data_IF_569667852212
#
_entry.id   IF_569667852212
#
_cell.length_a   1.000
_cell.length_b   1.000
_cell.length_c   1.000
_cell.angle_alpha   90.00
_cell.angle_beta   90.00
_cell.angle_gamma   90.00
#
_symmetry.space_group_name_H-M   'P 1'
#
loop_
_entity.id
_entity.type
_entity.pdbx_description
1 polymer ?
#
# COMPACT_ATOMS: atom_id res chain seq x y z
N UNK A 1 -25.45 -8.80 3.12
CA UNK A 1 -25.00 -8.44 1.97
C UNK A 1 -23.46 -7.90 2.24
N UNK A 2 -22.69 -8.81 1.72
CA UNK A 2 -21.42 -8.84 1.76
C UNK A 2 -20.54 -7.75 1.05
N UNK A 3 -20.55 -6.55 2.13
CA UNK A 3 -19.48 -5.37 1.58
C UNK A 3 -18.10 -6.69 1.04
N UNK A 4 -18.08 -6.85 -0.38
CA UNK A 4 -16.90 -7.59 -1.00
C UNK A 4 -15.97 -6.90 -1.53
N UNK A 5 -14.96 -6.69 -0.48
CA UNK A 5 -13.64 -6.09 -1.08
C UNK A 5 -12.96 -6.53 -2.14
N UNK A 6 -12.27 -5.52 -2.77
CA UNK A 6 -11.28 -5.90 -3.78
C UNK A 6 -10.58 -6.89 -3.69
N UNK A 7 -10.45 -7.85 -4.66
CA UNK A 7 -9.48 -9.21 -4.78
C UNK A 7 -8.29 -9.01 -4.93
N UNK A 8 -7.93 -8.07 -4.74
CA UNK A 8 -5.67 -7.72 -4.87
C UNK A 8 -6.09 -6.64 -3.32
N UNK A 9 -6.58 -6.66 -2.42
CA UNK A 9 -6.07 -6.49 -1.12
C UNK A 9 -5.50 -8.00 -0.12
N UNK A 10 -4.14 -7.64 0.04
CA UNK A 10 -3.87 -9.24 0.60
C UNK A 10 -4.59 -8.84 1.97
N UNK A 11 -4.85 -10.03 2.68
CA UNK A 11 -5.16 -10.62 3.87
C UNK A 11 -6.60 -10.59 4.33
N UNK A 12 -7.27 -11.21 4.67
CA UNK A 12 -8.42 -10.67 5.53
C UNK A 12 -8.67 -10.01 6.37
N UNK A 13 -9.30 -9.71 7.31
CA UNK A 13 -9.94 -8.47 8.85
C UNK A 13 -9.09 -8.76 9.74
N UNK A 14 -8.14 -9.75 9.67
CA UNK A 14 -7.23 -10.26 10.92
C UNK A 14 -6.26 -9.11 11.07
N UNK A 15 -6.81 -8.87 12.47
CA UNK A 15 -4.74 -7.56 12.92
C UNK A 15 -3.51 -8.49 12.53
N UNK A 16 -3.22 -7.96 11.37
CA UNK A 16 -1.48 -8.25 11.12
C UNK A 16 -0.69 -7.59 11.30
N UNK A 17 -0.15 -7.37 12.48
CA UNK A 17 1.47 -6.89 13.01
C UNK A 17 0.91 -5.25 13.22
N UNK A 18 1.67 -5.05 14.34
CA UNK A 18 1.95 -3.20 14.98
C UNK A 18 2.64 -2.51 13.37
N UNK A 19 2.83 -1.62 13.27
CA UNK A 19 3.50 -0.75 12.36
C UNK A 19 5.28 -1.16 12.67
N UNK A 20 5.54 -1.69 11.25
CA UNK A 20 7.17 -1.76 11.17
C UNK A 20 7.94 -1.06 9.85
N UNK A 21 8.68 -0.20 10.07
CA UNK A 21 9.47 0.64 8.98
C UNK A 21 9.65 -0.35 7.94
N UNK A 22 9.07 -0.14 6.96
CA UNK A 22 9.75 -1.37 5.83
C UNK A 22 9.90 -0.27 4.68
N UNK A 23 10.96 -0.60 3.67
CA UNK A 23 11.82 -0.10 2.61
C UNK A 23 10.53 0.56 1.91
N UNK A 24 9.92 1.45 1.08
CA UNK A 24 8.96 1.85 0.60
C UNK A 24 9.53 0.94 -1.06
N UNK A 25 8.34 0.53 -1.45
CA UNK A 25 8.53 0.30 -2.81
C UNK A 25 7.10 -0.31 -3.63
N UNK A 26 7.06 0.09 -5.00
CA UNK A 26 5.61 0.32 -6.02
C UNK A 26 5.11 -1.43 -5.53
N UNK A 27 3.87 -1.08 -5.37
CA UNK A 27 2.94 -2.30 -5.34
C UNK A 27 2.79 -2.46 -3.93
N UNK A 28 3.65 -1.94 -3.08
CA UNK A 28 3.12 -2.00 -1.84
C UNK A 28 1.80 -1.90 -1.35
N UNK A 29 0.88 -2.49 -0.02
CA UNK A 29 -0.08 -2.16 0.40
C UNK A 29 -0.22 -1.69 1.49
N UNK A 30 -0.34 -0.92 2.38
CA UNK A 30 -0.68 -0.45 3.60
C UNK A 30 -2.05 0.00 3.99
N UNK A 31 -2.43 -0.96 4.94
CA UNK A 31 -3.81 -0.96 5.44
C UNK A 31 -3.67 -0.15 6.89
N UNK A 32 -4.69 0.42 7.02
CA UNK A 32 -5.40 1.18 8.35
C UNK A 32 -5.78 0.47 9.17
N UNK A 33 -5.65 0.41 10.54
CA UNK A 33 -7.01 -0.22 11.71
C UNK A 33 -8.32 0.20 11.28
N UNK A 34 -9.20 -0.66 10.58
CA UNK A 34 -10.79 -0.26 9.80
C UNK A 34 -11.07 -1.14 8.86
N UNK A 35 -11.95 -1.27 8.41
CA UNK A 35 -12.54 -1.84 7.42
C UNK A 35 -12.33 -1.33 6.13
N UNK A 36 -12.28 -0.01 5.65
CA UNK A 36 -12.01 0.59 4.12
C UNK A 36 -10.91 1.09 3.95
N UNK A 37 -9.98 1.53 4.84
CA UNK A 37 -8.97 2.24 4.43
C UNK A 37 -7.32 1.79 3.82
N UNK A 38 -7.05 2.02 2.92
CA UNK A 38 -6.20 0.92 2.17
C UNK A 38 -5.36 1.95 1.26
N UNK A 39 -4.28 2.24 1.53
CA UNK A 39 -2.93 2.86 0.68
C UNK A 39 -2.58 1.80 -0.42
N UNK A 40 -2.43 1.64 -1.65
CA UNK A 40 -1.27 1.25 -2.97
C UNK A 40 -0.41 2.04 -2.93
N UNK A 41 1.09 2.13 -3.23
CA UNK A 41 2.21 2.88 -3.57
C UNK A 41 2.33 2.06 -4.47
N UNK A 42 1.98 3.61 -5.66
CA UNK A 42 1.82 3.86 -7.25
C UNK A 42 3.37 3.89 -8.00
N UNK A 43 3.98 4.54 -7.17
CA UNK A 43 4.98 5.24 -7.41
C UNK A 43 6.33 5.80 -6.23
N UNK A 44 7.28 5.36 -6.63
CA UNK A 44 8.18 6.06 -5.26
C UNK A 44 9.56 6.49 -5.64
N UNK A 45 9.45 8.13 -5.68
CA UNK A 45 9.98 9.50 -5.87
C UNK A 45 11.09 10.02 -5.20
N UNK A 46 11.65 8.92 -4.80
CA UNK A 46 12.71 9.11 -3.26
C UNK A 46 14.09 9.09 -4.16
N UNK A 47 14.46 10.03 -3.49
CA UNK A 47 16.56 10.27 -3.87
C UNK A 47 16.79 8.44 -3.84
N UNK A 48 17.70 7.90 -4.70
CA UNK A 48 18.21 6.48 -4.92
C UNK A 48 17.07 5.42 -5.22
N UNK A 49 16.01 5.80 -5.91
CA UNK A 49 15.15 5.14 -6.48
C UNK A 49 14.98 5.36 -7.77
N UNK A 50 14.50 4.73 -9.22
CA UNK A 50 14.64 4.42 -10.34
C UNK A 50 14.08 5.30 -10.97
N UNK A 51 13.13 5.53 -9.95
CA UNK A 51 11.34 6.19 -10.43
C UNK A 51 11.77 8.17 -10.34
N UNK A 52 12.58 8.39 -9.29
CA UNK A 52 13.53 9.14 -9.00
C UNK A 52 13.63 10.64 -9.98
N UNK A 53 13.46 11.29 -10.10
CA UNK A 53 13.20 12.20 -11.91
C UNK A 53 14.08 13.64 -11.26
N UNK A 54 14.52 13.77 -10.13
CA UNK A 54 15.21 15.04 -9.46
C UNK A 54 14.23 15.80 -8.93
N UNK A 55 12.75 15.54 -9.16
CA UNK A 55 11.68 16.45 -8.54
C UNK A 55 11.33 16.38 -7.13
N UNK A 56 9.93 16.78 -6.65
CA UNK A 56 9.74 16.70 -5.38
C UNK A 56 9.52 15.14 -4.27
N UNK A 57 10.63 15.19 -3.59
CA UNK A 57 10.66 13.32 -3.01
C UNK A 57 9.83 13.58 -2.48
N UNK A 58 8.83 11.73 -2.60
CA UNK A 58 7.24 11.35 -2.22
C UNK A 58 7.40 10.00 -2.92
N UNK A 59 5.92 9.82 -2.62
CA UNK A 59 5.00 8.45 -2.76
C UNK A 59 3.90 8.71 -3.92
N UNK A 60 3.54 8.41 -4.87
CA UNK A 60 2.01 8.61 -5.09
C UNK A 60 1.53 7.02 -4.24
N UNK A 61 0.13 7.40 -4.08
CA UNK A 61 -0.29 6.35 -3.32
C UNK A 61 -1.99 6.43 -4.16
N UNK A 62 -2.39 5.00 -4.41
CA UNK A 62 -3.97 5.15 -4.53
C UNK A 62 -4.56 4.64 -3.45
N UNK A 63 -5.78 5.07 -3.10
CA UNK A 63 -7.03 4.76 -1.88
C UNK A 63 -7.97 4.02 -2.02
N UNK A 64 -8.72 3.43 -1.42
CA UNK A 64 -9.64 2.92 -0.95
C UNK A 64 -10.42 3.94 -1.02
N UNK A 65 -11.66 3.82 -1.63
CA UNK A 65 -13.21 4.22 -1.58
C UNK A 65 -14.41 3.61 -1.49
N UNK A 66 -15.26 4.27 -0.92
CA UNK A 66 -16.48 3.24 -0.36
C UNK A 66 -17.60 4.31 -1.28
N UNK A 67 -18.80 2.97 -1.64
CA UNK A 67 -19.78 3.73 -1.98
C UNK A 67 -21.17 2.92 -2.41
N UNK A 68 -20.81 1.79 -2.76
CA UNK A 68 -21.56 0.81 -2.46
C UNK A 68 -21.03 -0.79 -2.50
N UNK A 69 -19.56 -0.38 -2.37
CA UNK A 69 -18.55 -1.54 -2.27
C UNK A 69 -17.61 -0.74 -2.12
N UNK A 70 -15.92 -1.53 -1.34
CA UNK A 70 -14.87 -1.12 -1.26
C UNK A 70 -14.37 -1.18 -2.86
N UNK A 71 -13.44 0.19 -3.33
CA UNK A 71 -12.76 -0.04 -4.30
C UNK A 71 -11.55 0.96 -4.27
N UNK A 72 -10.88 0.95 -5.45
CA UNK A 72 -9.99 1.39 -5.20
C UNK A 72 -10.62 2.68 -6.06
N UNK A 73 -9.82 4.25 -5.37
CA UNK A 73 -10.12 5.30 -5.89
C UNK A 73 -9.55 5.39 -7.68
N UNK A 74 -10.00 6.12 -8.48
CA UNK A 74 -9.65 5.81 -9.92
C UNK A 74 -7.92 7.26 -10.26
N UNK A 75 -8.25 7.83 -8.44
CA UNK A 75 -7.10 9.23 -8.91
C UNK A 75 -5.79 8.65 -7.79
N UNK A 76 -4.80 8.74 -8.18
CA UNK A 76 -3.70 8.86 -7.50
C UNK A 76 -3.37 10.38 -6.59
N UNK A 77 -2.75 10.17 -5.17
CA UNK A 77 -2.56 11.19 -4.45
C UNK A 77 -0.98 11.09 -4.28
N UNK A 78 -0.63 12.09 -3.89
CA UNK A 78 1.00 12.22 -3.94
C UNK A 78 1.12 12.83 -2.24
N UNK A 79 2.37 12.13 -1.63
CA UNK A 79 2.55 12.42 -0.66
C UNK A 79 3.64 12.11 -0.51
N UNK A 80 4.43 14.12 -0.37
CA UNK A 80 5.70 14.60 -0.17
C UNK A 80 6.11 13.96 0.76
N UNK A 81 7.40 14.42 1.15
CA UNK A 81 8.45 13.86 2.34
C UNK A 81 9.62 13.04 1.77
N UNK A 82 10.29 12.96 3.19
CA UNK A 82 11.48 12.00 3.10
C UNK A 82 10.99 10.34 3.36
N UNK A 83 11.78 9.81 3.17
CA UNK A 83 11.19 8.06 3.86
C UNK A 83 10.62 8.13 5.30
N UNK A 84 11.47 8.88 6.32
CA UNK A 84 11.19 8.91 7.70
C UNK A 84 9.97 9.66 8.22
N UNK A 85 9.55 10.37 7.11
CA UNK A 85 8.50 11.38 7.04
C UNK A 85 7.43 10.36 6.41
N UNK A 86 7.64 9.63 5.58
CA UNK A 86 6.19 8.36 4.86
C UNK A 86 6.01 7.64 6.03
N UNK A 87 6.95 7.09 6.68
CA UNK A 87 6.70 6.23 7.71
C UNK A 87 6.29 6.60 8.74
N UNK A 88 6.86 8.06 8.98
CA UNK A 88 5.78 8.68 10.56
C UNK A 88 4.58 8.93 10.07
N UNK A 89 4.38 9.23 9.07
CA UNK A 89 2.34 9.72 8.07
C UNK A 89 1.84 8.07 8.36
N UNK A 90 2.51 7.33 7.88
CA UNK A 90 1.52 5.85 7.99
C UNK A 90 1.50 5.04 9.25
N UNK A 91 2.38 5.09 10.34
CA UNK A 91 2.21 5.22 11.65
C UNK A 91 1.33 6.10 12.30
N UNK A 92 1.31 7.55 12.25
CA UNK A 92 0.23 7.74 13.10
C UNK A 92 -1.55 7.87 12.10
N UNK A 93 -1.06 7.30 11.20
CA UNK A 93 -2.31 7.50 10.20
C UNK A 93 -2.91 5.66 10.82
N UNK A 94 -2.08 4.88 11.61
CA UNK A 94 -2.71 3.52 12.69
C UNK A 94 -2.30 2.65 10.98
N UNK A 95 -1.29 2.61 9.76
CA UNK A 95 -1.38 2.06 8.86
C UNK A 95 -0.22 1.00 9.14
N UNK A 96 -0.34 -0.38 8.56
CA UNK A 96 0.29 -1.55 8.74
C UNK A 96 0.70 -2.05 7.31
N UNK A 97 1.92 -2.93 7.11
CA UNK A 97 2.36 -3.41 5.66
C UNK A 97 1.11 -4.67 5.93
N UNK A 98 0.16 -4.79 4.82
CA UNK A 98 -0.54 -5.53 4.07
C UNK A 98 0.45 -6.83 4.12
N UNK A 99 0.22 -8.15 4.75
CA UNK A 99 1.04 -9.35 4.24
C UNK A 99 1.24 -9.24 3.00
N UNK A 100 2.55 -9.31 2.13
CA UNK A 100 2.69 -10.11 0.94
C UNK A 100 2.18 -11.23 0.69
N UNK A 101 1.00 -11.02 -0.10
CA UNK A 101 0.35 -12.42 -0.79
C UNK A 101 1.78 -13.04 -1.35
N UNK A 102 2.29 -14.01 -0.69
CA UNK A 102 3.52 -14.71 -1.35
C UNK A 102 3.14 -15.18 -2.68
N UNK A 103 3.89 -14.31 -3.78
CA UNK A 103 3.86 -15.29 -5.05
C UNK A 103 3.24 -16.47 -4.96
N UNK A 104 2.68 -17.28 -5.15
CA UNK A 104 2.26 -18.31 -5.06
C UNK A 104 3.74 -19.06 -6.46
N UNK A 105 4.61 -19.22 -6.25
CA UNK A 105 6.15 -19.83 -6.35
C UNK A 105 6.18 -21.30 -6.73
N UNK A 106 5.22 -21.86 -7.52
CA UNK A 106 5.33 -23.14 -7.67
C UNK A 106 4.31 -23.33 -9.02
N UNK A 107 4.94 -22.08 -9.95
CA UNK A 107 5.16 -22.71 -11.83
C UNK A 107 6.05 -22.56 -12.07
N UNK A 108 6.78 -23.01 -11.73
CA UNK A 108 8.67 -23.90 -12.28
C UNK A 108 8.86 -24.78 -11.93
N UNK A 109 8.37 -25.69 -12.00
CA UNK A 109 8.60 -27.18 -12.26
C UNK A 109 7.32 -27.64 -13.21
N UNK A 110 7.56 -28.46 -14.49
CA UNK A 110 7.52 -29.67 -14.85
C UNK A 110 7.72 -29.36 -16.55
N UNK A 111 9.07 -29.99 -16.70
CA UNK A 111 9.41 -30.40 -17.93
C UNK A 111 9.29 -31.81 -18.04
#
# INVERSE_FOLDING_TARGET
MSDRLPDDLPGGWEHVAEFEPHPLAVGQVWRKMGPIDALRIERVMLPGNPQYDGGAPGISVRRTVYSHRVKWAKDTGFWGGSQEMLHRRLQEGGYSLATPLTPSTEEQAQA
#
